data_IF_894693340741
#
_entry.id   IF_894693340741
#
_cell.length_a   1.000
_cell.length_b   1.000
_cell.length_c   1.000
_cell.angle_alpha   90.00
_cell.angle_beta   90.00
_cell.angle_gamma   90.00
#
_symmetry.space_group_name_H-M   'P 1'
#
loop_
_entity.id
_entity.type
_entity.pdbx_description
1 polymer ?
#
# COMPACT_ATOMS: atom_id res chain seq x y z
N UNK A 1 4.40 1.72 20.70
CA UNK A 1 3.25 1.51 21.35
C UNK A 1 2.98 0.78 19.54
N UNK A 2 2.04 -0.18 19.22
CA UNK A 2 2.30 -1.37 18.08
C UNK A 2 0.58 -0.59 17.65
N UNK A 3 -0.56 -0.22 18.58
CA UNK A 3 -1.75 -0.03 19.04
C UNK A 3 -2.15 1.90 18.39
N UNK A 4 -1.18 2.48 18.08
CA UNK A 4 -1.31 3.70 17.58
C UNK A 4 -1.77 3.93 16.24
N UNK A 5 -1.62 3.24 15.37
CA UNK A 5 -2.09 3.29 13.60
C UNK A 5 -3.63 2.29 13.52
N UNK A 6 -3.99 3.22 12.50
CA UNK A 6 -5.33 1.77 12.10
C UNK A 6 -4.54 0.79 11.81
N UNK A 7 -5.60 -0.24 11.66
CA UNK A 7 -5.00 -1.99 11.63
C UNK A 7 -4.65 -2.16 10.00
N UNK A 8 -5.27 -1.34 8.87
CA UNK A 8 -5.66 -1.40 7.20
C UNK A 8 -3.90 -0.10 6.70
N UNK A 9 -3.69 0.33 7.74
CA UNK A 9 -2.38 1.27 6.79
C UNK A 9 -1.52 0.40 6.61
N UNK A 10 -1.20 0.59 5.15
CA UNK A 10 0.29 -0.07 4.42
C UNK A 10 1.07 -0.63 4.85
N UNK A 11 2.16 0.67 5.63
CA UNK A 11 2.94 0.88 6.54
C UNK A 11 3.09 1.82 7.83
N UNK A 12 3.81 0.87 8.87
CA UNK A 12 3.66 1.60 10.04
C UNK A 12 5.20 1.85 10.44
N UNK A 13 5.40 2.84 10.60
CA UNK A 13 6.45 3.23 11.23
C UNK A 13 6.88 3.80 12.69
N UNK A 14 7.64 3.73 13.72
CA UNK A 14 7.52 3.70 14.69
C UNK A 14 8.99 4.50 15.52
N UNK A 15 9.11 5.29 15.69
CA UNK A 15 10.53 6.35 16.24
C UNK A 15 10.09 6.47 17.68
N UNK A 16 11.08 6.14 18.76
CA UNK A 16 11.29 6.30 20.29
C UNK A 16 12.10 7.11 20.49
N UNK A 17 12.00 8.12 21.01
CA UNK A 17 13.03 9.51 21.36
C UNK A 17 12.80 9.32 23.16
N UNK A 18 13.97 10.16 23.46
CA UNK A 18 14.17 10.82 24.70
C UNK A 18 12.95 11.41 25.00
N UNK A 19 12.70 12.43 23.88
CA UNK A 19 11.91 13.77 24.61
C UNK A 19 10.42 13.31 24.04
N UNK A 20 10.46 11.82 23.70
CA UNK A 20 8.74 11.37 23.34
C UNK A 20 8.93 11.33 21.92
N UNK A 21 8.23 9.43 21.50
CA UNK A 21 8.17 9.01 20.30
C UNK A 21 7.04 8.96 18.89
N UNK A 22 6.93 8.73 18.22
CA UNK A 22 5.91 8.83 17.30
C UNK A 22 5.53 8.07 16.48
N UNK A 23 4.63 7.69 16.07
CA UNK A 23 3.96 6.72 15.32
C UNK A 23 3.59 7.03 13.84
N UNK A 24 4.29 7.16 12.51
CA UNK A 24 3.51 7.72 11.68
C UNK A 24 2.93 6.05 10.92
N UNK A 25 1.38 5.96 10.29
CA UNK A 25 0.89 5.57 9.43
C UNK A 25 0.67 5.77 8.54
N UNK A 26 1.14 4.84 7.37
CA UNK A 26 1.82 5.21 6.09
C UNK A 26 0.71 4.74 5.10
N UNK A 27 -0.27 5.66 4.09
CA UNK A 27 -1.06 4.86 3.03
C UNK A 27 -0.39 5.05 1.64
N UNK A 28 -0.32 4.31 0.87
CA UNK A 28 0.12 4.22 -0.45
C UNK A 28 -0.48 5.69 -1.24
N UNK A 29 0.84 6.32 -1.81
CA UNK A 29 0.40 7.27 -2.86
C UNK A 29 0.03 6.76 -4.27
N UNK A 30 -1.18 6.02 -4.10
CA UNK A 30 -1.81 5.41 -5.65
C UNK A 30 -1.76 6.41 -6.61
N UNK A 31 -1.24 6.27 -7.74
CA UNK A 31 -1.32 6.76 -9.28
C UNK A 31 -1.89 5.97 -10.35
N UNK A 32 -2.45 6.70 -11.22
CA UNK A 32 -3.17 5.28 -12.22
C UNK A 32 -1.70 5.81 -13.84
N UNK A 33 -1.23 6.84 -13.18
CA UNK A 33 -0.09 6.88 -14.06
C UNK A 33 1.55 6.17 -14.26
N UNK A 34 1.65 5.41 -13.28
CA UNK A 34 2.86 5.00 -12.98
C UNK A 34 2.44 3.80 -11.59
N UNK A 35 3.36 3.04 -11.38
CA UNK A 35 3.46 1.84 -10.50
C UNK A 35 3.91 2.33 -9.38
N UNK A 36 3.97 1.21 -8.50
CA UNK A 36 4.48 1.38 -6.78
C UNK A 36 4.83 0.32 -6.77
N UNK A 37 6.62 -0.02 -7.02
CA UNK A 37 7.72 -0.91 -6.79
C UNK A 37 7.58 -0.97 -5.16
N UNK A 38 6.92 -2.17 -5.00
CA UNK A 38 6.96 -2.34 -3.08
C UNK A 38 7.82 -3.04 -2.45
N UNK A 39 8.48 -2.53 -2.03
CA UNK A 39 9.96 -3.60 -1.41
C UNK A 39 9.65 -4.04 0.34
N UNK A 40 9.99 -4.50 0.94
CA UNK A 40 9.36 -4.87 2.26
C UNK A 40 9.91 -4.24 3.18
N UNK A 41 10.69 -2.90 3.09
CA UNK A 41 10.50 -1.83 4.09
C UNK A 41 10.81 -0.09 2.95
N UNK A 42 10.10 -0.74 2.09
CA UNK A 42 10.14 0.68 0.88
C UNK A 42 9.40 0.48 0.11
N UNK A 43 8.73 1.65 -0.39
CA UNK A 43 7.95 1.82 -1.65
C UNK A 43 8.14 3.30 -2.46
N UNK A 44 8.97 2.65 -3.55
CA UNK A 44 8.98 3.87 -4.76
C UNK A 44 8.16 3.93 -6.27
N UNK A 45 7.91 5.27 -6.17
CA UNK A 45 7.54 5.18 -7.66
C UNK A 45 8.11 4.86 -8.88
N UNK A 46 7.64 3.94 -9.51
CA UNK A 46 8.76 3.41 -10.37
C UNK A 46 7.97 3.47 -12.13
N UNK A 47 8.59 3.52 -13.18
CA UNK A 47 7.74 3.46 -14.48
C UNK A 47 6.74 1.27 -14.29
N UNK A 48 5.88 1.65 -14.99
CA UNK A 48 5.67 -0.19 -15.15
C UNK A 48 6.04 -0.89 -15.83
N UNK A 49 7.00 -1.17 -16.67
CA UNK A 49 7.52 -1.14 -17.74
C UNK A 49 9.33 -1.40 -16.94
N UNK A 50 9.72 -1.16 -15.96
CA UNK A 50 10.62 -0.77 -15.89
C UNK A 50 11.58 -2.10 -15.55
N UNK A 51 11.37 -3.11 -15.51
CA UNK A 51 11.76 -4.59 -14.89
C UNK A 51 12.80 -4.51 -13.89
N UNK A 52 13.81 -3.71 -13.39
CA UNK A 52 14.55 -3.30 -12.52
C UNK A 52 14.45 -3.31 -11.30
N UNK A 53 12.88 -2.62 -10.88
CA UNK A 53 12.46 -2.65 -9.78
C UNK A 53 11.73 -3.45 -9.68
N UNK A 54 11.99 -4.54 -8.41
CA UNK A 54 10.90 -5.64 -8.20
C UNK A 54 9.56 -5.75 -7.86
N UNK A 55 8.59 -6.42 -7.55
CA UNK A 55 7.18 -5.70 -7.04
C UNK A 55 6.25 -4.95 -7.75
N UNK A 56 6.72 -4.40 -8.70
CA UNK A 56 5.67 -3.50 -9.34
C UNK A 56 4.15 -3.80 -9.68
N UNK A 57 3.36 -2.62 -8.86
CA UNK A 57 1.81 -2.71 -8.68
C UNK A 57 1.25 -1.41 -9.74
N UNK A 58 0.70 -1.99 -10.75
CA UNK A 58 -0.26 -0.67 -11.46
C UNK A 58 -1.81 -0.66 -10.67
N UNK A 59 -2.33 0.50 -9.90
CA UNK A 59 -3.40 0.54 -9.42
C UNK A 59 -4.68 0.52 -10.97
N UNK A 60 -5.28 -0.21 -10.62
CA UNK A 60 -6.33 -0.30 -12.33
C UNK A 60 -8.09 0.41 -11.51
N UNK A 61 -8.24 0.21 -10.60
CA UNK A 61 -9.97 0.16 -9.42
C UNK A 61 -9.43 0.63 -8.26
N UNK A 62 -10.73 1.11 -8.12
CA UNK A 62 -11.05 1.00 -6.81
C UNK A 62 -12.13 0.71 -6.46
N UNK A 63 -12.36 -0.12 -5.21
CA UNK A 63 -13.48 -0.63 -5.06
C UNK A 63 -13.87 -0.86 -3.59
N UNK A 64 -15.68 0.23 -3.76
CA UNK A 64 -15.78 0.65 -1.87
C UNK A 64 -16.46 -0.45 -1.27
N UNK A 65 -16.95 -0.41 0.08
CA UNK A 65 -17.86 -1.37 0.66
C UNK A 65 -17.29 -2.72 0.78
N UNK A 66 -15.91 -3.11 0.42
CA UNK A 66 -15.08 -4.58 0.52
C UNK A 66 -14.37 -4.03 1.83
N UNK A 67 -13.91 -5.72 2.10
CA UNK A 67 -13.22 -5.73 3.13
C UNK A 67 -11.86 -6.61 2.86
N UNK A 68 -11.99 -7.05 1.32
CA UNK A 68 -11.13 -8.00 0.70
C UNK A 68 -10.72 -7.88 -0.62
N UNK A 69 -9.45 -8.37 -0.81
CA UNK A 69 -8.58 -8.69 -2.36
C UNK A 69 -8.98 -9.52 -3.08
N UNK A 70 -9.95 -10.49 -2.51
CA UNK A 70 -10.88 -11.23 -3.55
C UNK A 70 -12.03 -10.50 -4.54
N UNK A 71 -12.25 -9.37 -4.61
CA UNK A 71 -13.01 -8.50 -5.56
C UNK A 71 -12.05 -8.63 -6.71
N UNK A 72 -10.86 -8.55 -6.66
CA UNK A 72 -10.02 -8.13 -7.56
C UNK A 72 -9.82 -9.19 -8.43
N UNK A 73 -9.01 -8.78 -10.01
CA UNK A 73 -9.03 -9.89 -10.79
C UNK A 73 -7.75 -10.20 -10.92
N UNK A 74 -7.11 -9.42 -10.34
CA UNK A 74 -5.50 -9.64 -10.22
C UNK A 74 -4.54 -9.39 -9.55
N UNK A 75 -5.43 -9.26 -8.33
CA UNK A 75 -4.64 -8.70 -6.91
C UNK A 75 -5.07 -7.97 -6.51
N UNK A 76 -4.40 -6.82 -5.11
CA UNK A 76 -4.70 -5.83 -4.54
C UNK A 76 -5.09 -5.69 -3.01
N UNK A 77 -4.76 -4.43 -2.80
CA UNK A 77 -4.43 -4.07 -1.35
C UNK A 77 -5.85 -3.81 -0.79
N UNK A 78 -6.46 -4.34 0.13
CA UNK A 78 -7.28 -4.54 1.17
C UNK A 78 -7.23 -3.59 2.16
N UNK A 79 -8.22 -2.85 2.38
CA UNK A 79 -8.70 -1.80 3.54
C UNK A 79 -9.42 -2.58 4.37
N UNK A 80 -9.64 -3.40 5.00
CA UNK A 80 -10.67 -3.99 6.26
C UNK A 80 -11.23 -3.39 6.89
N UNK A 81 -10.81 -2.08 7.29
CA UNK A 81 -11.73 -1.07 8.50
C UNK A 81 -12.08 -0.09 7.54
N UNK A 82 -11.65 0.52 6.89
CA UNK A 82 -11.96 1.94 5.74
C UNK A 82 -12.73 1.42 4.78
N UNK A 83 -12.81 -0.16 4.56
CA UNK A 83 -13.91 -0.84 3.65
C UNK A 83 -14.05 -0.21 1.95
N UNK A 84 -12.50 0.00 1.43
CA UNK A 84 -12.43 -0.50 -0.19
C UNK A 84 -11.29 -0.97 -0.03
N UNK A 85 -10.83 -1.38 -1.29
CA UNK A 85 -9.94 -2.14 -1.77
C UNK A 85 -9.13 -1.31 -3.19
N UNK A 86 -8.21 -1.42 -3.33
CA UNK A 86 -7.40 -0.58 -4.66
C UNK A 86 -6.92 -2.05 -5.15
N UNK A 87 -7.40 -2.37 -6.11
CA UNK A 87 -7.12 -3.22 -7.27
C UNK A 87 -5.76 -2.98 -7.69
N UNK A 88 -5.17 -3.94 -8.14
CA UNK A 88 -3.66 -3.61 -8.98
C UNK A 88 -3.73 -5.14 -9.67
N UNK A 89 -2.63 -4.49 -10.75
CA UNK A 89 -2.02 -5.74 -11.62
C UNK A 89 -0.81 -5.39 -11.91
N UNK A 90 -0.21 -6.66 -10.98
CA UNK A 90 1.29 -6.97 -11.27
C UNK A 90 1.84 -6.54 -12.33
N UNK A 91 3.05 -6.11 -12.44
CA UNK A 91 3.98 -5.88 -13.88
C UNK A 91 5.32 -6.81 -13.61
N UNK A 92 5.20 -7.34 -14.49
CA UNK A 92 6.34 -8.49 -14.85
C UNK A 92 7.68 -7.38 -15.50
#
# INVERSE_FOLDING_TARGET
MPDQCVKDAEQRFYLDTPDGGFAACLDYAWSTKDCLSIGKVSVVRAACNDNTAPRREKPISIVYDTQTAGVCPTGGFAHPIRRFTICTEPQH
#
